data_IF_152098095663
#
_entry.id   IF_152098095663
#
_cell.length_a   1.000
_cell.length_b   1.000
_cell.length_c   1.000
_cell.angle_alpha   90.00
_cell.angle_beta   90.00
_cell.angle_gamma   90.00
#
_symmetry.space_group_name_H-M   'P 1'
#
loop_
_entity.id
_entity.type
_entity.pdbx_description
1 polymer ?
#
# COMPACT_ATOMS: atom_id res chain seq x y z
N UNK A 1 8.94 -22.13 -6.47
CA UNK A 1 9.40 -22.92 -5.56
C UNK A 1 9.50 -22.76 -4.17
N UNK A 2 10.13 -21.85 -3.27
CA UNK A 2 10.29 -21.70 -1.76
C UNK A 2 9.58 -21.80 -1.25
N UNK A 3 7.98 -20.79 -1.80
CA UNK A 3 6.97 -20.40 -1.13
C UNK A 3 5.87 -21.98 -1.08
N UNK A 4 5.79 -22.73 -1.90
CA UNK A 4 5.36 -23.89 -2.14
C UNK A 4 6.06 -24.43 -0.95
N UNK A 5 7.60 -24.68 -1.05
CA UNK A 5 7.95 -25.72 -0.02
C UNK A 5 7.64 -24.99 1.39
N UNK A 6 7.89 -23.61 1.76
CA UNK A 6 7.08 -23.22 3.15
C UNK A 6 5.87 -23.89 3.02
N UNK A 7 4.82 -23.45 2.41
CA UNK A 7 3.31 -23.80 2.68
C UNK A 7 3.59 -25.50 2.82
N UNK A 8 4.11 -26.72 2.09
CA UNK A 8 4.16 -27.67 2.67
C UNK A 8 4.33 -28.08 3.27
N UNK A 9 5.52 -27.40 4.06
CA UNK A 9 6.18 -27.58 5.26
C UNK A 9 5.04 -27.06 6.46
N UNK A 10 4.83 -26.09 6.46
CA UNK A 10 4.24 -25.48 7.39
C UNK A 10 2.56 -26.43 7.38
N UNK A 11 2.00 -27.04 6.45
CA UNK A 11 0.92 -27.80 6.79
C UNK A 11 1.08 -29.30 7.39
N UNK A 12 2.22 -29.81 7.02
CA UNK A 12 3.09 -30.89 7.34
C UNK A 12 3.66 -30.88 8.70
N UNK A 13 3.91 -30.14 9.26
CA UNK A 13 4.30 -29.74 10.63
C UNK A 13 3.43 -29.52 11.93
N UNK A 14 2.12 -28.86 11.46
CA UNK A 14 1.26 -28.14 12.33
C UNK A 14 1.67 -27.83 13.55
N UNK A 15 1.42 -28.30 14.67
CA UNK A 15 1.89 -27.41 15.87
C UNK A 15 3.26 -27.35 16.01
N UNK A 16 4.18 -27.72 15.41
CA UNK A 16 5.40 -28.01 15.33
C UNK A 16 6.16 -26.79 14.58
N UNK A 17 5.55 -26.35 14.06
CA UNK A 17 5.96 -25.33 13.43
C UNK A 17 6.81 -24.05 13.91
N UNK A 18 6.59 -23.84 14.83
CA UNK A 18 7.23 -23.08 15.28
C UNK A 18 8.31 -23.03 16.35
N UNK A 19 8.43 -25.00 16.43
CA UNK A 19 10.22 -25.08 16.57
C UNK A 19 11.04 -25.16 15.84
N UNK A 20 10.25 -25.46 14.06
CA UNK A 20 11.54 -25.03 13.25
C UNK A 20 11.33 -24.19 12.50
N UNK A 21 10.75 -22.96 12.55
CA UNK A 21 11.00 -21.83 12.25
C UNK A 21 12.06 -20.86 13.13
N UNK A 22 12.56 -21.79 14.56
CA UNK A 22 13.24 -21.11 15.40
C UNK A 22 14.69 -22.03 15.22
N UNK A 23 14.59 -22.79 14.54
CA UNK A 23 16.22 -23.42 13.85
C UNK A 23 16.76 -22.39 13.32
N UNK A 24 17.94 -22.15 13.95
CA UNK A 24 19.25 -21.07 13.15
C UNK A 24 19.26 -21.51 11.96
N UNK A 25 19.15 -22.78 11.22
CA UNK A 25 19.62 -22.87 10.06
C UNK A 25 18.19 -22.18 9.21
N UNK A 26 16.93 -22.25 9.70
CA UNK A 26 15.62 -21.94 9.00
C UNK A 26 15.56 -20.65 9.00
N UNK A 27 15.82 -19.99 10.44
CA UNK A 27 15.70 -18.41 10.50
C UNK A 27 16.98 -17.51 9.34
N UNK A 28 18.13 -18.56 9.34
CA UNK A 28 19.26 -17.72 8.33
C UNK A 28 18.45 -17.93 6.96
N UNK A 29 18.21 -19.09 6.54
CA UNK A 29 17.59 -19.11 5.10
C UNK A 29 16.19 -18.27 5.26
N UNK A 30 15.41 -17.94 5.96
CA UNK A 30 14.28 -17.28 5.62
C UNK A 30 14.79 -15.62 5.76
N UNK A 31 15.82 -15.32 6.87
CA UNK A 31 16.03 -14.18 6.20
C UNK A 31 17.05 -13.80 4.96
N UNK A 32 17.84 -14.73 4.78
CA UNK A 32 18.49 -14.25 3.30
C UNK A 32 17.29 -14.37 2.11
N UNK A 33 16.42 -14.78 2.46
CA UNK A 33 15.80 -15.05 0.97
C UNK A 33 14.48 -13.86 0.94
N UNK A 34 14.13 -13.39 2.55
CA UNK A 34 13.96 -11.94 2.51
C UNK A 34 14.59 -10.48 2.13
N UNK A 35 15.54 -10.49 2.16
CA UNK A 35 16.69 -9.69 2.06
C UNK A 35 17.04 -9.51 0.11
N UNK A 36 16.75 -11.05 -0.14
CA UNK A 36 17.07 -10.86 -1.77
C UNK A 36 15.53 -10.45 -2.23
N UNK A 37 14.33 -11.12 -1.67
CA UNK A 37 13.15 -10.17 -2.03
C UNK A 37 13.24 -9.06 -1.90
N UNK A 38 13.67 -8.41 -0.42
CA UNK A 38 13.46 -7.00 -0.12
C UNK A 38 14.30 -6.27 -1.44
N UNK A 39 15.57 -6.71 -2.06
CA UNK A 39 16.15 -6.31 -2.90
C UNK A 39 15.80 -6.15 -4.49
N UNK A 40 15.48 -7.22 -4.61
CA UNK A 40 14.78 -6.86 -6.00
C UNK A 40 13.64 -6.85 -6.21
N UNK A 41 12.72 -6.00 -5.10
CA UNK A 41 11.55 -5.19 -4.92
C UNK A 41 11.93 -3.45 -5.16
N UNK A 42 13.18 -3.60 -4.15
CA UNK A 42 13.73 -2.11 -3.93
C UNK A 42 14.32 -1.87 -5.52
N UNK A 43 15.13 -2.75 -6.17
CA UNK A 43 15.10 -2.53 -7.94
C UNK A 43 13.91 -2.41 -9.08
N UNK A 44 12.85 -3.13 -8.70
CA UNK A 44 11.61 -2.74 -9.23
C UNK A 44 10.88 -1.47 -8.61
N UNK A 45 10.76 -1.12 -7.81
CA UNK A 45 10.61 0.57 -7.43
C UNK A 45 11.38 1.05 -8.05
N UNK A 46 13.00 1.21 -8.23
CA UNK A 46 13.64 2.36 -8.54
C UNK A 46 13.56 2.34 -10.26
N UNK A 47 13.66 1.16 -10.89
CA UNK A 47 12.96 0.75 -12.24
C UNK A 47 11.96 1.18 -12.84
N UNK A 48 10.84 0.89 -11.79
CA UNK A 48 9.50 1.58 -12.76
C UNK A 48 8.83 2.96 -11.78
N UNK A 49 9.16 3.57 -11.15
CA UNK A 49 8.94 4.53 -10.18
C UNK A 49 8.33 6.20 -11.12
N UNK A 50 9.29 6.27 -12.19
CA UNK A 50 8.56 7.31 -13.06
C UNK A 50 7.95 7.36 -13.79
N UNK A 51 7.91 5.16 -14.35
CA UNK A 51 7.01 4.90 -15.62
C UNK A 51 5.28 4.85 -14.57
N UNK A 52 5.37 4.42 -13.26
CA UNK A 52 3.90 4.56 -13.28
C UNK A 52 3.69 5.89 -12.32
N UNK A 53 4.12 6.43 -12.25
CA UNK A 53 3.62 8.28 -11.80
C UNK A 53 3.79 8.79 -12.99
N UNK A 54 4.06 9.00 -14.07
CA UNK A 54 3.91 9.43 -15.63
C UNK A 54 2.18 8.53 -16.19
N UNK A 55 2.53 7.24 -15.47
CA UNK A 55 1.45 6.17 -16.45
C UNK A 55 -0.22 6.82 -15.65
N UNK A 56 -0.25 7.13 -13.94
CA UNK A 56 -1.05 7.80 -13.64
C UNK A 56 -1.38 9.24 -13.76
N UNK A 57 -0.50 10.03 -13.55
CA UNK A 57 -0.93 11.64 -13.86
C UNK A 57 -1.09 12.16 -15.34
N UNK A 58 -1.30 10.93 -16.77
CA UNK A 58 -1.31 11.25 -17.62
C UNK A 58 -2.48 10.53 -18.11
N UNK A 59 -2.89 9.69 -17.01
CA UNK A 59 -4.29 9.36 -17.64
C UNK A 59 -5.28 9.94 -16.82
N UNK A 60 -6.46 9.81 -17.08
CA UNK A 60 -8.12 10.65 -16.47
C UNK A 60 -8.08 10.35 -15.19
N UNK A 61 -7.33 9.63 -14.52
CA UNK A 61 -7.00 9.85 -13.06
C UNK A 61 -6.62 10.83 -12.66
N UNK A 62 -6.08 11.78 -13.12
CA UNK A 62 -5.27 12.80 -12.55
C UNK A 62 -6.90 14.02 -12.66
N UNK A 63 -7.70 13.76 -13.01
CA UNK A 63 -8.97 14.74 -13.07
C UNK A 63 -9.50 14.55 -11.58
N UNK A 64 -9.18 13.55 -10.82
CA UNK A 64 -9.82 13.03 -9.72
C UNK A 64 -8.49 13.67 -8.72
N UNK A 65 -9.28 13.94 -7.34
CA UNK A 65 -7.81 14.11 -6.76
C UNK A 65 -7.24 13.42 -5.91
N UNK A 66 -5.93 12.55 -6.55
CA UNK A 66 -5.25 11.80 -6.08
C UNK A 66 -4.02 12.41 -6.13
N UNK A 67 -3.35 11.90 -5.27
CA UNK A 67 -2.01 12.73 -4.55
C UNK A 67 -1.37 11.41 -3.92
N UNK A 68 0.08 11.65 -3.99
CA UNK A 68 1.11 10.89 -2.73
C UNK A 68 0.77 10.79 -2.00
N UNK A 69 0.66 9.44 -1.85
CA UNK A 69 0.56 8.84 0.04
C UNK A 69 1.42 8.19 0.43
N UNK A 70 1.13 8.21 1.84
CA UNK A 70 2.11 7.06 2.68
C UNK A 70 3.51 7.17 2.76
N UNK A 71 4.26 6.28 2.08
CA UNK A 71 5.83 6.01 1.45
C UNK A 71 5.96 6.63 0.73
N UNK A 72 5.66 7.34 -0.49
CA UNK A 72 5.34 7.35 -1.53
C UNK A 72 5.37 9.47 -1.25
N UNK A 73 4.30 9.95 -0.53
CA UNK A 73 4.84 11.24 -0.23
C UNK A 73 5.36 11.29 1.01
N UNK A 74 6.14 10.88 1.70
CA UNK A 74 7.30 10.80 2.76
C UNK A 74 8.52 10.82 2.30
N UNK A 75 8.63 9.86 0.98
CA UNK A 75 10.11 9.75 0.01
C UNK A 75 10.15 11.51 -0.27
N UNK A 76 9.06 12.04 -1.07
CA UNK A 76 9.03 13.24 -1.88
C UNK A 76 9.71 13.83 -0.88
N UNK A 77 8.75 14.36 0.34
CA UNK A 77 8.74 15.05 1.03
C UNK A 77 10.42 15.55 1.75
N UNK A 78 10.85 14.21 2.38
CA UNK A 78 12.28 14.23 3.09
C UNK A 78 13.30 13.35 2.58
N UNK A 79 13.59 12.99 1.25
CA UNK A 79 14.29 12.48 0.67
C UNK A 79 14.51 13.21 -0.54
N UNK A 80 13.47 14.18 -1.09
CA UNK A 80 13.14 14.38 -2.51
C UNK A 80 13.37 13.17 -3.68
N UNK A 81 13.13 11.88 -3.18
CA UNK A 81 13.16 10.74 -3.85
C UNK A 81 12.13 9.88 -3.25
N UNK A 82 12.27 8.52 -3.71
CA UNK A 82 11.39 7.45 -3.30
C UNK A 82 12.27 6.88 -1.84
N UNK A 83 11.52 6.07 -0.68
CA UNK A 83 12.33 6.10 0.09
C UNK A 83 13.44 4.50 -0.19
N UNK A 84 14.23 4.68 0.52
CA UNK A 84 15.68 3.79 -0.33
C UNK A 84 14.78 1.94 -0.02
N UNK A 85 14.56 1.60 1.10
CA UNK A 85 13.97 0.37 1.63
C UNK A 85 12.31 0.48 1.17
N UNK A 86 11.89 1.06 0.73
CA UNK A 86 10.34 1.18 0.10
C UNK A 86 10.08 -0.11 -1.02
N UNK A 87 8.50 -0.56 -0.74
CA UNK A 87 8.45 -1.64 -1.93
C UNK A 87 7.70 -1.71 -2.55
N UNK A 88 6.62 -0.10 -2.60
CA UNK A 88 5.39 -0.48 -3.07
C UNK A 88 5.37 1.47 -3.31
N UNK A 89 4.03 1.91 -3.85
CA UNK A 89 3.86 3.13 -4.07
C UNK A 89 2.51 2.74 -3.79
N UNK A 90 2.01 4.61 -2.76
CA UNK A 90 0.83 4.69 -2.06
C UNK A 90 0.71 6.17 -2.73
N UNK A 91 -0.79 5.47 -3.12
CA UNK A 91 -1.61 7.36 -3.67
C UNK A 91 -3.22 7.47 -3.04
N UNK A 92 -3.13 8.45 -2.22
CA UNK A 92 -4.85 8.39 -1.73
C UNK A 92 -5.51 9.05 -2.89
N UNK A 93 -6.83 8.88 -2.99
CA UNK A 93 -7.45 9.09 -3.85
C UNK A 93 -9.14 9.39 -3.23
N UNK A 94 -9.49 10.56 -3.90
CA UNK A 94 -11.24 10.85 -3.52
C UNK A 94 -12.06 10.14 -4.56
N UNK A 95 -12.56 9.15 -4.99
CA UNK A 95 -13.72 8.48 -5.62
C UNK A 95 -15.25 9.16 -5.84
N UNK A 96 -15.84 10.44 -5.87
CA UNK A 96 -17.15 10.60 -5.99
C UNK A 96 -18.13 9.52 -6.99
N UNK A 97 -17.83 9.32 -7.99
CA UNK A 97 -18.36 8.16 -8.90
C UNK A 97 -17.69 7.02 -8.99
N UNK A 98 -18.03 5.58 -8.89
CA UNK A 98 -17.02 4.53 -8.89
C UNK A 98 -17.27 3.95 -9.98
N UNK A 99 -18.26 4.59 -10.78
CA UNK A 99 -18.78 3.78 -12.21
C UNK A 99 -17.45 4.66 -13.17
N UNK A 100 -17.79 5.57 -13.10
CA UNK A 100 -16.57 6.46 -14.01
C UNK A 100 -15.38 6.28 -13.32
N UNK A 101 -15.16 5.73 -12.42
CA UNK A 101 -13.53 5.44 -12.29
C UNK A 101 -13.62 3.89 -12.95
N UNK A 102 -14.37 3.14 -13.32
CA UNK A 102 -13.80 1.76 -12.96
C UNK A 102 -14.08 1.73 -15.04
N UNK A 103 -14.26 3.14 -15.67
CA UNK A 103 -14.16 3.32 -17.32
C UNK A 103 -12.83 3.73 -17.41
N UNK A 104 -12.22 5.20 -16.40
CA UNK A 104 -10.85 5.44 -16.67
C UNK A 104 -10.18 5.03 -16.13
N UNK A 105 -10.19 3.84 -15.09
CA UNK A 105 -8.78 2.85 -14.54
C UNK A 105 -8.61 1.83 -15.92
N UNK A 106 -9.37 2.14 -16.87
CA UNK A 106 -9.12 1.02 -18.35
C UNK A 106 -7.69 1.46 -18.55
N UNK A 107 -7.42 2.87 -18.60
CA UNK A 107 -6.45 3.36 -19.36
C UNK A 107 -5.20 2.71 -18.70
N UNK A 108 -5.25 2.59 -16.88
CA UNK A 108 -4.06 1.99 -16.19
C UNK A 108 -4.11 0.32 -16.67
N UNK A 109 -5.19 0.07 -16.89
CA UNK A 109 -5.02 -1.86 -17.25
C UNK A 109 -4.59 -1.70 -18.46
N UNK A 110 -4.75 -1.10 -19.46
CA UNK A 110 -4.29 -1.32 -21.15
C UNK A 110 -2.57 -1.30 -21.12
N UNK A 111 -2.10 -0.48 -20.12
CA UNK A 111 -0.64 -0.17 -19.85
C UNK A 111 0.21 -0.95 -18.77
N UNK A 112 -0.34 -2.09 -18.64
CA UNK A 112 0.11 -3.08 -17.75
C UNK A 112 -0.07 -3.00 -16.13
N UNK A 113 -0.86 -2.35 -15.86
CA UNK A 113 -1.70 -2.46 -14.62
C UNK A 113 -2.46 -3.76 -14.07
N UNK A 114 -2.60 -4.09 -12.99
CA UNK A 114 -3.50 -5.23 -12.90
C UNK A 114 -3.82 -5.25 -11.80
N UNK A 115 -5.37 -5.46 -11.37
CA UNK A 115 -6.30 -5.01 -10.46
C UNK A 115 -5.27 -6.55 -9.68
N UNK A 116 -4.84 -6.34 -7.74
CA UNK A 116 -4.47 -7.83 -7.53
C UNK A 116 -5.61 -7.88 -6.50
N UNK A 117 -6.24 -6.69 -5.55
CA UNK A 117 -6.81 -6.70 -4.11
C UNK A 117 -7.96 -5.33 -4.35
N UNK A 118 -9.00 -5.57 -3.43
CA UNK A 118 -10.38 -4.30 -3.36
C UNK A 118 -10.46 -4.89 -1.57
N UNK A 119 -10.12 -3.40 -0.99
CA UNK A 119 -10.47 -3.60 0.17
C UNK A 119 -12.03 -3.43 0.66
N UNK A 120 -12.89 -3.82 1.62
CA UNK A 120 -14.05 -3.02 1.65
C UNK A 120 -14.26 -2.42 3.60
N UNK A 121 -14.65 -1.98 3.70
CA UNK A 121 -15.07 -1.51 5.47
C UNK A 121 -16.61 -1.57 5.73
N UNK A 122 -17.25 -2.04 5.91
CA UNK A 122 -18.99 -1.72 6.33
C UNK A 122 -19.29 -1.31 4.64
N UNK A 123 -19.06 -2.18 3.46
CA UNK A 123 -19.72 -2.16 2.26
C UNK A 123 -18.91 -1.00 1.80
N UNK A 124 -18.43 -0.02 2.09
CA UNK A 124 -17.35 1.05 1.43
C UNK A 124 -16.28 0.67 1.31
N UNK A 125 -15.61 1.00 -0.14
CA UNK A 125 -14.39 0.51 -0.59
C UNK A 125 -12.86 1.88 -0.03
N UNK A 126 -11.93 1.28 0.68
CA UNK A 126 -11.28 1.88 1.18
C UNK A 126 -9.76 1.38 0.33
N UNK A 127 -9.45 1.08 -0.08
CA UNK A 127 -8.18 0.36 -0.84
C UNK A 127 -8.55 -0.39 -1.93
N UNK A 128 -7.86 -0.04 -3.42
CA UNK A 128 -7.57 -0.65 -4.56
C UNK A 128 -6.30 -0.95 -4.57
N UNK A 129 -5.53 -2.06 -4.95
CA UNK A 129 -4.07 -2.50 -4.47
C UNK A 129 -4.14 -3.03 -6.66
N UNK A 130 -2.75 -2.73 -6.99
CA UNK A 130 -2.68 -3.00 -8.04
C UNK A 130 -1.09 -3.65 -7.92
N UNK A 131 -0.90 -4.09 -9.40
CA UNK A 131 0.66 -4.93 -9.91
C UNK A 131 0.71 -4.63 -11.36
N UNK A 132 2.11 -3.77 -11.19
CA UNK A 132 2.65 -3.07 -12.47
C UNK A 132 3.92 -3.85 -12.38
N UNK A 133 4.10 -4.63 -13.29
CA UNK A 133 5.73 -5.21 -13.55
C UNK A 133 6.45 -6.52 -12.42
N UNK A 134 4.48 -6.57 -11.21
CA UNK A 134 5.21 -7.05 -9.86
C UNK A 134 5.40 -6.32 -9.03
N UNK A 135 5.84 -4.51 -9.20
CA UNK A 135 5.28 -3.72 -7.72
C UNK A 135 3.89 -3.62 -7.49
N UNK A 136 3.59 -3.26 -6.51
CA UNK A 136 2.44 -3.25 -5.95
C UNK A 136 2.41 -1.69 -6.09
N UNK A 137 1.33 -1.40 -6.22
CA UNK A 137 0.36 0.41 -6.04
C UNK A 137 -0.86 0.28 -5.55
N UNK A 138 -0.66 1.01 -4.97
CA UNK A 138 -2.13 0.80 -3.42
C UNK A 138 -2.64 2.59 -3.83
N UNK A 139 -4.26 2.07 -4.34
CA UNK A 139 -4.29 3.54 -4.09
C UNK A 139 -5.52 3.52 -2.86
N UNK A 140 -5.52 3.89 -2.05
CA UNK A 140 -5.94 4.39 -0.68
C UNK A 140 -7.00 5.15 -0.98
N UNK A 141 -8.64 4.99 -0.82
CA UNK A 141 -9.82 5.61 -0.73
C UNK A 141 -10.38 6.39 0.56
N UNK A 142 -10.51 8.06 0.44
CA UNK A 142 -10.46 8.80 1.50
C UNK A 142 -12.04 9.21 0.90
N UNK A 143 -12.48 9.35 2.15
CA UNK A 143 -13.73 10.43 2.04
C UNK A 143 -13.27 12.01 3.09
N UNK A 144 -13.88 12.57 2.61
CA UNK A 144 -13.69 14.08 2.78
C UNK A 144 -14.74 14.93 3.40
N UNK A 145 -14.28 15.63 4.60
CA UNK A 145 -15.25 16.45 5.17
C UNK A 145 -14.40 17.24 6.09
N UNK A 146 -14.56 18.80 5.64
CA UNK A 146 -14.18 20.18 5.48
C UNK A 146 -12.78 19.96 5.12
N UNK A 147 -12.02 20.34 6.49
CA UNK A 147 -10.45 20.09 6.06
C UNK A 147 -10.00 18.84 6.48
N UNK A 148 -10.52 17.93 6.83
CA UNK A 148 -10.15 16.60 7.17
C UNK A 148 -10.91 15.61 6.09
N UNK A 149 -9.70 14.33 5.73
CA UNK A 149 -9.98 12.77 5.26
C UNK A 149 -9.89 11.92 6.37
N UNK A 150 -10.78 11.08 5.96
CA UNK A 150 -10.85 9.83 6.74
C UNK A 150 -10.95 8.25 5.75
N UNK A 151 -10.07 7.65 6.45
CA UNK A 151 -10.17 6.13 5.77
C UNK A 151 -10.26 5.09 6.47
N UNK A 152 -10.55 3.44 6.39
CA UNK A 152 -10.04 2.54 7.36
C UNK A 152 -9.00 1.83 6.55
N UNK A 153 -7.79 1.33 7.76
CA UNK A 153 -7.06 0.29 6.88
C UNK A 153 -7.03 -0.60 7.49
N UNK A 154 -7.36 -2.22 7.12
CA UNK A 154 -7.32 -3.31 6.37
C UNK A 154 -6.21 -4.27 6.81
N UNK A 155 -5.71 -4.66 7.84
CA UNK A 155 -4.79 -5.73 7.98
C UNK A 155 -5.52 -7.04 7.91
N UNK A 156 -4.79 -8.03 7.19
CA UNK A 156 -5.18 -9.63 6.91
C UNK A 156 -4.40 -10.23 6.87
N UNK A 157 -3.87 -12.01 6.92
CA UNK A 157 -3.40 -12.79 7.11
C UNK A 157 -3.95 -13.64 5.48
N UNK A 158 -3.08 -14.66 4.99
CA UNK A 158 -3.76 -15.76 4.56
C UNK A 158 -3.31 -16.85 5.23
N UNK A 159 -4.55 -17.75 4.96
CA UNK A 159 -4.21 -19.22 5.32
C UNK A 159 -3.72 -19.88 3.86
N UNK A 160 -3.45 -21.18 4.17
CA UNK A 160 -2.97 -22.08 3.56
C UNK A 160 -3.61 -22.13 2.00
N UNK A 161 -5.18 -22.30 2.23
CA UNK A 161 -5.97 -22.18 0.55
C UNK A 161 -5.55 -21.04 0.21
N UNK A 162 -5.20 -20.03 0.87
CA UNK A 162 -4.94 -18.40 -0.21
C UNK A 162 -6.38 -17.70 -0.03
N UNK A 163 -7.11 -18.18 1.38
CA UNK A 163 -8.18 -17.05 1.61
C UNK A 163 -7.95 -16.14 3.09
N UNK A 164 -8.28 -14.69 2.87
CA UNK A 164 -8.02 -13.48 3.75
C UNK A 164 -8.59 -14.35 4.88
N UNK A 165 -8.33 -14.19 6.34
CA UNK A 165 -8.23 -14.23 7.85
C UNK A 165 -7.71 -13.66 8.31
N UNK A 166 -7.76 -13.23 9.55
CA UNK A 166 -7.65 -12.77 11.27
C UNK A 166 -7.49 -10.60 10.77
N UNK A 167 -8.75 -10.46 10.43
CA UNK A 167 -8.86 -9.66 9.89
C UNK A 167 -8.70 -8.42 11.29
N UNK A 168 -7.54 -7.57 10.67
CA UNK A 168 -8.07 -6.31 12.13
C UNK A 168 -7.82 -5.01 11.17
N UNK A 169 -8.64 -3.84 11.82
CA UNK A 169 -9.15 -2.63 10.89
C UNK A 169 -9.14 -1.21 11.69
N UNK A 170 -8.42 -0.43 11.21
CA UNK A 170 -8.17 1.06 11.84
C UNK A 170 -8.62 2.07 11.31
N UNK A 171 -9.68 2.37 11.73
CA UNK A 171 -10.03 3.81 11.19
C UNK A 171 -8.78 5.05 12.01
N UNK A 172 -8.74 5.88 10.49
CA UNK A 172 -7.70 7.12 11.07
C UNK A 172 -7.93 8.51 10.30
N UNK A 173 -7.82 9.52 10.56
CA UNK A 173 -8.35 10.70 10.44
C UNK A 173 -7.20 11.98 10.06
N UNK A 174 -6.97 12.49 9.09
CA UNK A 174 -5.60 13.02 8.38
C UNK A 174 -6.11 14.35 8.36
N UNK A 175 -5.42 15.72 8.81
CA UNK A 175 -5.60 17.08 8.40
C UNK A 175 -5.33 17.24 6.86
N UNK A 176 -6.52 17.59 5.77
CA UNK A 176 -6.35 17.90 4.35
C UNK A 176 -6.72 19.21 4.21
N UNK A 177 -5.95 20.08 3.32
CA UNK A 177 -6.58 21.27 3.43
C UNK A 177 -7.40 21.06 1.27
N UNK A 178 -6.42 21.76 0.60
CA UNK A 178 -6.43 21.01 -0.74
C UNK A 178 -5.29 20.68 -1.55
N UNK A 179 -5.24 20.28 -2.31
CA UNK A 179 -4.33 19.89 -3.35
C UNK A 179 -3.41 21.16 -3.99
N UNK A 180 -2.12 20.80 -4.10
CA UNK A 180 -1.26 21.44 -5.04
C UNK A 180 -0.29 20.65 -5.64
N UNK A 181 -0.22 21.22 -7.03
CA UNK A 181 0.93 20.89 -7.60
C UNK A 181 2.35 20.78 -7.52
N UNK A 182 3.19 19.63 -7.83
CA UNK A 182 4.67 19.83 -7.59
C UNK A 182 5.22 18.90 -8.51
N UNK A 183 6.50 19.81 -9.01
CA UNK A 183 7.63 18.92 -10.06
C UNK A 183 7.88 17.40 -8.78
N UNK A 184 7.96 16.45 -9.47
CA UNK A 184 8.43 15.23 -8.86
C UNK A 184 9.58 13.70 -9.84
N UNK A 185 10.17 14.14 -10.21
CA UNK A 185 10.96 13.15 -10.93
C UNK A 185 10.67 13.94 -12.42
N UNK A 186 10.51 15.19 -12.99
CA UNK A 186 9.68 15.61 -13.85
C UNK A 186 8.40 14.99 -14.54
N UNK A 187 7.74 14.54 -13.35
CA UNK A 187 6.66 14.24 -13.58
C UNK A 187 5.14 15.64 -12.36
N UNK A 188 4.31 15.94 -13.32
CA UNK A 188 3.58 17.20 -12.33
C UNK A 188 2.57 15.97 -11.65
N UNK A 189 3.16 16.03 -10.15
CA UNK A 189 1.91 15.42 -9.27
C UNK A 189 1.31 16.42 -8.21
N UNK A 190 0.56 15.36 -7.94
CA UNK A 190 -0.25 16.13 -6.45
C UNK A 190 -0.13 16.14 -5.22
N UNK A 191 -0.40 16.84 -4.20
CA UNK A 191 0.44 16.70 -2.63
C UNK A 191 -0.75 17.24 -2.12
N UNK A 192 -0.48 16.97 -0.97
CA UNK A 192 -1.25 18.24 0.01
C UNK A 192 -1.13 19.21 0.36
N UNK A 193 -1.49 20.07 0.66
CA UNK A 193 -0.84 21.40 0.39
C UNK A 193 -0.05 21.45 2.14
N UNK A 194 -1.17 20.97 2.90
CA UNK A 194 -0.19 20.55 4.28
C UNK A 194 0.17 19.67 4.62
N UNK A 195 1.32 19.54 3.57
CA UNK A 195 2.34 18.29 3.45
C UNK A 195 3.30 17.50 4.81
N UNK A 196 3.42 19.10 5.33
CA UNK A 196 3.94 18.56 6.62
C UNK A 196 3.17 18.41 7.64
N UNK A 197 2.22 18.78 8.12
CA UNK A 197 1.32 18.25 9.02
C UNK A 197 0.81 17.17 8.43
N UNK A 198 0.19 16.44 7.52
CA UNK A 198 -0.32 15.44 7.18
C UNK A 198 0.55 14.44 7.57
N UNK A 199 1.86 14.21 7.10
CA UNK A 199 2.83 13.51 7.34
C UNK A 199 3.29 13.17 8.50
N UNK A 200 3.01 14.54 9.61
CA UNK A 200 3.60 14.09 11.20
C UNK A 200 2.20 13.68 11.85
N UNK A 201 1.25 13.56 11.44
CA UNK A 201 -0.17 12.58 11.90
C UNK A 201 0.42 10.82 11.34
N UNK A 202 0.94 10.80 10.17
CA UNK A 202 0.91 9.61 9.71
C UNK A 202 1.97 8.83 10.21
N UNK A 203 3.39 9.60 10.95
CA UNK A 203 4.70 9.01 10.74
C UNK A 203 5.02 9.53 12.39
N UNK A 204 4.54 10.57 12.70
CA UNK A 204 5.37 11.64 14.20
C UNK A 204 5.41 12.88 13.85
N UNK A 205 5.74 13.26 15.01
CA UNK A 205 6.55 14.82 14.57
C UNK A 205 7.75 14.99 14.33
N UNK A 206 8.62 13.85 14.75
CA UNK A 206 9.76 13.45 14.30
C UNK A 206 10.42 12.82 12.93
N UNK A 207 9.02 12.52 11.97
CA UNK A 207 9.33 11.62 10.96
C UNK A 207 10.30 12.32 10.04
N UNK A 208 10.67 13.24 10.06
CA UNK A 208 11.81 14.14 9.44
C UNK A 208 13.43 12.96 9.71
N UNK A 209 13.61 12.33 10.82
CA UNK A 209 14.55 11.69 11.13
C UNK A 209 14.31 10.33 10.81
N UNK A 210 14.86 9.44 9.74
CA UNK A 210 14.23 7.72 9.43
C UNK A 210 14.67 7.68 10.53
N UNK A 211 13.37 5.99 10.76
CA UNK A 211 12.78 5.59 12.03
C UNK A 211 12.76 4.13 11.36
N UNK A 212 13.66 3.48 11.66
CA UNK A 212 13.37 1.47 11.03
C UNK A 212 12.91 1.14 11.94
N UNK A 213 12.01 1.47 12.94
CA UNK A 213 11.43 0.55 14.13
C UNK A 213 10.23 1.02 14.21
N UNK A 214 9.53 2.28 13.14
CA UNK A 214 8.34 2.94 13.50
C UNK A 214 7.50 1.43 13.19
N UNK A 215 6.29 1.13 13.99
CA UNK A 215 5.57 0.73 14.28
C UNK A 215 3.91 1.49 13.92
N UNK A 216 3.24 1.57 12.76
CA UNK A 216 2.09 2.17 12.51
C UNK A 216 0.90 1.49 13.72
N UNK A 217 0.93 1.05 14.46
CA UNK A 217 -0.31 0.07 15.06
C UNK A 217 0.01 0.12 16.71
N UNK A 218 0.92 1.50 16.61
CA UNK A 218 1.33 1.84 17.94
C UNK A 218 1.01 3.96 17.85
N UNK A 219 0.71 3.97 16.84
CA UNK A 219 0.17 5.65 16.70
C UNK A 219 -1.10 6.01 16.54
N UNK A 220 -1.31 6.67 17.97
CA UNK A 220 -2.71 7.02 18.26
C UNK A 220 -4.16 7.50 17.23
N UNK A 221 -3.23 7.69 15.94
CA UNK A 221 -4.42 8.19 14.85
C UNK A 221 -5.31 7.14 14.59
N UNK A 222 -4.65 5.98 14.87
CA UNK A 222 -5.22 4.41 14.26
C UNK A 222 -6.12 4.21 15.24
N UNK A 223 -7.72 4.03 15.17
CA UNK A 223 -8.20 3.80 16.33
C UNK A 223 -8.87 2.55 15.38
N UNK A 224 -8.67 1.28 16.55
CA UNK A 224 -9.33 -0.30 15.82
C UNK A 224 -10.79 -0.27 16.09
N UNK A 225 -11.57 -1.02 14.57
CA UNK A 225 -13.14 -1.01 14.48
C UNK A 225 -13.23 -2.57 14.58
N UNK A 226 -14.84 -2.90 14.20
CA UNK A 226 -14.62 -4.27 14.44
C UNK A 226 -14.71 -5.08 12.97
N UNK A 227 -13.92 -5.77 13.37
CA UNK A 227 -13.30 -6.33 12.03
C UNK A 227 -13.91 -7.60 11.21
N UNK A 228 -15.41 -7.59 11.49
CA UNK A 228 -16.04 -8.31 10.85
C UNK A 228 -16.68 -7.40 9.80
N UNK A 229 -16.53 -6.26 9.77
CA UNK A 229 -17.44 -5.58 8.69
C UNK A 229 -16.54 -5.18 7.76
N UNK A 230 -15.01 -5.83 8.12
CA UNK A 230 -14.15 -6.06 7.10
C UNK A 230 -13.84 -6.90 6.02
N UNK A 231 -14.10 -6.83 4.18
CA UNK A 231 -14.07 -7.62 2.86
C UNK A 231 -12.88 -7.17 2.43
N UNK A 232 -12.17 -8.30 2.37
CA UNK A 232 -10.51 -8.33 1.39
C UNK A 232 -10.72 -9.22 0.12
N UNK A 233 -11.33 -8.81 -0.93
CA UNK A 233 -11.44 -9.45 -2.33
C UNK A 233 -10.13 -9.58 -3.04
N UNK A 234 -9.26 -11.09 -3.05
CA UNK A 234 -8.17 -11.35 -3.97
C UNK A 234 -8.44 -11.32 -5.32
N UNK A 235 -8.13 -11.32 -6.45
CA UNK A 235 -8.10 -10.97 -7.61
C UNK A 235 -7.36 -12.09 -8.40
N UNK A 236 -7.92 -12.94 -8.54
CA UNK A 236 -6.62 -14.03 -9.12
C UNK A 236 -6.22 -13.51 -10.35
N UNK A 237 -5.57 -13.13 -10.97
CA UNK A 237 -4.66 -12.80 -12.41
C UNK A 237 -5.30 -14.69 -12.79
N UNK A 238 -6.03 -14.31 -13.99
CA UNK A 238 -5.41 -15.34 -14.82
C UNK A 238 -4.45 -15.15 -16.06
N UNK A 239 -3.37 -16.03 -15.56
CA UNK A 239 -2.11 -16.23 -16.29
C UNK A 239 -3.01 -16.68 -17.71
N UNK A 240 -3.25 -15.77 -18.87
CA UNK A 240 -3.04 -16.13 -20.36
C UNK A 240 -2.23 -16.81 -20.58
#
# INVERSE_FOLDING_TARGET
>A
MLQWLKRSLASLLGDKKDLIKNLPIIKSLNNKANIELDSKRSELLKDNFEEILNTIYSSPLKDYDIWLDFGTLLGYYRENDFISHDLDMDFGIIIPDYQRFVEDEQYLLARGFSRTKEFYYNDQLVELSYSFKGLNVDLIVYTKKGETISSDTIFFMINALGTPTRHEVYHYELPFSQLQVVNFKGVDVKIPENTRDYISHLYGADFETPNTNYNWKENPIYKQRDAKMAKVLLIKLFEH
#
